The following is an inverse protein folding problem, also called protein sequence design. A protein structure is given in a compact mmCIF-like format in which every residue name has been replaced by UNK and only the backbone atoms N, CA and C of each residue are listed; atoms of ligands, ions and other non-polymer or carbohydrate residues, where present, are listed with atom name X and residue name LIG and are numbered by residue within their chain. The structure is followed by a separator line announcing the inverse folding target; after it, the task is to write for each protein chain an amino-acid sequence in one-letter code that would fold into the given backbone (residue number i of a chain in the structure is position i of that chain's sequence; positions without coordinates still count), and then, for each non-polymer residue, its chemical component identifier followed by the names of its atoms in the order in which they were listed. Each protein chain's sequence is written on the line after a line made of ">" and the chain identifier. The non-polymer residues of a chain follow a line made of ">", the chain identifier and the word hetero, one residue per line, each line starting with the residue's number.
data_IF_094754661294
#
_entry.id   IF_094754661294
#
_cell.length_a   1.000
_cell.length_b   1.000
_cell.length_c   1.000
_cell.angle_alpha   90.00
_cell.angle_beta   90.00
_cell.angle_gamma   90.00
#
_symmetry.space_group_name_H-M   'P 1'
#
loop_
_entity.id
_entity.type
_entity.pdbx_description
1 polymer ?
#
# COMPACT_ATOMS: atom_id res chain seq x y z
N UNK A 1 -3.26 -18.61 5.69
CA UNK A 1 -3.53 -18.02 6.02
C UNK A 1 -4.84 -16.84 6.28
N UNK A 2 -5.27 -16.58 7.23
CA UNK A 2 -6.20 -15.06 6.94
C UNK A 2 -5.98 -14.06 7.58
N UNK A 3 -6.13 -12.93 7.02
CA UNK A 3 -5.29 -11.71 7.54
C UNK A 3 -6.93 -10.72 7.59
N UNK A 4 -7.28 -10.13 8.87
CA UNK A 4 -8.23 -9.18 9.71
C UNK A 4 -7.34 -8.13 9.04
N UNK A 5 -7.95 -6.95 8.76
CA UNK A 5 -7.87 -5.19 9.42
C UNK A 5 -8.83 -4.65 9.02
N UNK A 6 -8.59 -3.44 9.92
CA UNK A 6 -9.88 -2.33 10.00
C UNK A 6 -9.96 -2.16 8.40
N UNK A 7 -9.24 -1.72 7.49
CA UNK A 7 -9.04 -0.82 6.86
C UNK A 7 -7.90 -1.44 5.73
N UNK A 8 -7.87 -0.63 4.38
CA UNK A 8 -6.62 -1.29 3.62
C UNK A 8 -5.31 0.08 3.95
N UNK A 9 -4.44 -0.33 4.56
CA UNK A 9 -2.94 0.56 5.02
C UNK A 9 -2.03 -0.11 4.14
N UNK A 10 -1.44 0.74 4.53
CA UNK A 10 0.25 0.61 3.49
C UNK A 10 0.81 -0.74 4.62
N UNK A 11 0.80 -0.31 6.04
CA UNK A 11 1.18 -1.72 6.40
C UNK A 11 0.82 -2.84 6.12
N UNK A 12 -0.65 -2.75 5.81
CA UNK A 12 -1.45 -4.31 4.67
C UNK A 12 -0.65 -4.16 3.64
N UNK A 13 -0.87 -3.40 2.91
CA UNK A 13 -0.15 -3.34 1.44
C UNK A 13 1.22 -4.26 1.67
N UNK A 14 2.05 -3.49 2.67
CA UNK A 14 3.58 -4.24 2.62
C UNK A 14 3.18 -5.93 3.35
N UNK A 15 2.44 -6.23 4.38
CA UNK A 15 2.62 -7.26 4.87
C UNK A 15 1.98 -8.20 3.46
N UNK A 16 1.09 -7.85 2.92
CA UNK A 16 0.70 -8.74 1.19
C UNK A 16 2.32 -8.40 0.46
N UNK A 17 2.81 -7.46 -0.04
CA UNK A 17 4.24 -7.85 -0.68
C UNK A 17 5.34 -8.91 -0.22
N UNK A 18 5.34 -8.85 1.22
CA UNK A 18 6.31 -9.86 2.02
C UNK A 18 5.41 -11.21 2.01
N UNK A 19 3.72 -11.38 2.16
CA UNK A 19 3.71 -12.66 1.60
C UNK A 19 4.04 -13.64 0.30
N UNK A 20 3.68 -12.36 -0.65
CA UNK A 20 3.71 -12.70 -1.97
C UNK A 20 5.27 -13.00 -2.43
N UNK A 21 6.41 -12.51 -1.67
CA UNK A 21 7.71 -12.93 -2.03
C UNK A 21 7.86 -14.24 -1.37
N UNK A 22 7.31 -14.49 -0.10
CA UNK A 22 7.63 -15.76 0.25
C UNK A 22 6.57 -17.01 -0.19
N UNK A 23 5.86 -16.57 -1.09
CA UNK A 23 4.40 -17.31 -1.34
C UNK A 23 3.79 -18.05 -0.78
N UNK A 24 3.64 -17.50 0.10
CA UNK A 24 2.68 -17.45 1.41
C UNK A 24 1.22 -17.32 0.95
N UNK A 25 0.50 -18.21 0.71
CA UNK A 25 -1.34 -18.36 0.00
C UNK A 25 -1.68 -18.01 1.71
N UNK A 26 -2.57 -16.31 1.67
CA UNK A 26 -3.48 -15.91 1.97
C UNK A 26 -4.77 -15.23 1.64
N UNK A 27 -5.41 -14.29 2.53
CA UNK A 27 -6.89 -13.99 2.44
C UNK A 27 -6.85 -12.75 2.95
N UNK A 28 -7.71 -11.63 2.28
CA UNK A 28 -7.52 -10.83 3.18
C UNK A 28 -9.34 -10.30 3.87
N UNK A 29 -9.76 -10.22 4.76
CA UNK A 29 -10.89 -9.59 5.26
C UNK A 29 -10.58 -8.30 5.87
N UNK A 30 -11.01 -7.12 5.34
CA UNK A 30 -11.23 -5.78 5.89
C UNK A 30 -12.64 -5.03 6.72
N UNK A 31 -12.27 -5.09 7.96
CA UNK A 31 -13.86 -4.84 8.53
C UNK A 31 -14.53 -3.52 8.53
N UNK A 32 -14.08 -2.45 7.15
CA UNK A 32 -14.70 -1.46 7.18
C UNK A 32 -15.98 -1.99 6.13
N UNK A 33 -16.16 -1.07 5.32
CA UNK A 33 -17.86 -1.14 4.69
C UNK A 33 -17.00 -0.51 2.87
N UNK A 34 -15.60 -0.46 2.85
CA UNK A 34 -15.28 -0.67 1.29
C UNK A 34 -15.76 -1.30 -0.13
N UNK A 35 -16.16 -1.10 -0.74
CA UNK A 35 -16.68 -1.66 -1.86
C UNK A 35 -16.27 -1.98 -3.24
N UNK A 36 -14.70 -0.88 -3.04
CA UNK A 36 -13.32 -0.97 -4.08
C UNK A 36 -12.40 -1.69 -4.08
N UNK A 37 -12.42 -3.39 -3.34
CA UNK A 37 -11.62 -4.04 -3.28
C UNK A 37 -11.47 -4.92 -4.64
N UNK A 38 -10.11 -5.19 -4.74
CA UNK A 38 -9.31 -6.23 -5.46
C UNK A 38 -9.95 -7.65 -5.34
N UNK A 39 -9.37 -8.77 -6.08
CA UNK A 39 -10.29 -10.30 -5.71
C UNK A 39 -10.12 -11.15 -4.74
N UNK A 40 -8.71 -10.45 -4.02
CA UNK A 40 -8.09 -11.29 -2.87
C UNK A 40 -8.43 -10.82 -1.86
N UNK A 41 -8.94 -9.65 -1.60
CA UNK A 41 -9.33 -8.66 -0.56
C UNK A 41 -11.56 -9.12 -0.15
N UNK A 42 -11.66 -9.01 1.06
CA UNK A 42 -13.43 -9.33 1.10
C UNK A 42 -13.10 -7.89 2.05
N UNK A 43 -14.64 -7.47 2.14
CA UNK A 43 -15.30 -6.84 3.43
C UNK A 43 -16.51 -7.00 3.94
N UNK A 44 -16.95 -5.95 4.70
CA UNK A 44 -18.09 -6.62 5.58
C UNK A 44 -18.99 -6.02 4.60
N UNK A 45 -18.98 -5.12 3.32
CA UNK A 45 -20.05 -4.86 2.52
C UNK A 45 -19.85 -5.73 1.38
N UNK A 46 -18.84 -6.06 0.78
CA UNK A 46 -18.79 -6.87 -0.11
C UNK A 46 -19.34 -8.38 -0.05
N UNK A 47 -19.08 -9.04 1.52
CA UNK A 47 -19.52 -10.23 1.75
C UNK A 47 -20.82 -10.17 1.26
N UNK A 48 -21.79 -9.22 1.27
CA UNK A 48 -23.10 -9.09 0.92
C UNK A 48 -23.58 -8.95 -0.33
N UNK A 49 -22.70 -8.21 -0.80
CA UNK A 49 -22.75 -7.54 -2.57
C UNK A 49 -21.86 -8.60 -3.68
N UNK A 50 -21.49 -8.89 -2.70
CA UNK A 50 -20.24 -9.47 -4.08
C UNK A 50 -20.51 -10.80 -3.49
N UNK A 51 -21.42 -11.90 -3.62
CA UNK A 51 -21.75 -13.29 -3.18
C UNK A 51 -21.24 -14.18 -4.41
N UNK A 52 -21.70 -13.88 -5.64
CA UNK A 52 -21.62 -14.13 -6.70
C UNK A 52 -20.15 -13.87 -7.41
N UNK A 53 -19.54 -14.68 -7.63
CA UNK A 53 -18.07 -14.79 -8.99
C UNK A 53 -17.67 -13.60 -9.15
N UNK A 54 -18.90 -14.17 -10.72
CA UNK A 54 -19.18 -13.20 -11.89
C UNK A 54 -19.28 -11.30 -11.16
N UNK A 55 -19.44 -10.90 -9.42
CA UNK A 55 -19.74 -9.70 -9.42
C UNK A 55 -18.36 -8.99 -9.32
N UNK A 56 -17.09 -10.00 -9.56
CA UNK A 56 -15.89 -9.55 -9.49
C UNK A 56 -15.55 -9.42 -10.78
N UNK A 57 -16.04 -9.41 -11.50
CA UNK A 57 -16.00 -9.33 -13.17
C UNK A 57 -15.98 -8.31 -13.91
N UNK A 58 -15.15 -7.59 -14.53
CA UNK A 58 -15.85 -6.15 -15.28
C UNK A 58 -14.14 -5.66 -15.65
N UNK A 59 -14.33 -3.97 -16.27
CA UNK A 59 -13.92 -3.02 -16.32
C UNK A 59 -14.21 -1.91 -15.53
N UNK A 60 -13.52 -0.87 -14.54
CA UNK A 60 -14.08 0.56 -14.20
C UNK A 60 -14.66 1.25 -15.56
N UNK A 61 -15.64 1.71 -15.11
CA UNK A 61 -16.19 2.65 -15.64
C UNK A 61 -16.26 3.68 -16.31
N UNK A 62 -16.07 3.96 -17.89
CA UNK A 62 -15.78 4.70 -18.59
C UNK A 62 -16.36 6.20 -18.11
N UNK A 63 -15.88 7.55 -18.54
CA UNK A 63 -16.99 8.25 -18.19
C UNK A 63 -17.76 8.77 -19.21
N UNK A 64 -17.51 7.99 -20.03
CA UNK A 64 -18.69 8.52 -21.52
C UNK A 64 -19.72 7.16 -21.10
N UNK A 65 -19.30 6.14 -20.32
CA UNK A 65 -20.89 5.12 -20.29
C UNK A 65 -21.06 5.47 -19.32
N UNK A 66 -21.23 6.35 -18.13
CA UNK A 66 -22.15 6.62 -17.66
C UNK A 66 -23.56 6.79 -17.87
N UNK A 67 -24.68 6.39 -17.48
CA UNK A 67 -26.02 6.15 -17.82
C UNK A 67 -26.47 7.57 -17.04
N UNK A 68 -26.33 9.07 -18.10
CA UNK A 68 -27.20 10.16 -17.86
C UNK A 68 -28.67 10.08 -18.77
N UNK A 69 -29.69 11.34 -18.46
CA UNK A 69 -30.37 11.16 -19.15
C UNK A 69 -30.03 12.19 -20.63
N UNK A 70 -30.73 11.64 -21.99
CA UNK A 70 -30.62 11.46 -23.23
C UNK A 70 -30.46 13.27 -23.60
N UNK A 71 -30.51 14.13 -22.86
CA UNK A 71 -30.77 15.63 -23.11
C UNK A 71 -29.64 16.48 -22.14
N UNK A 72 -28.73 15.61 -21.52
CA UNK A 72 -27.93 16.35 -20.34
C UNK A 72 -26.62 16.17 -20.92
N UNK A 73 -26.16 17.58 -20.76
CA UNK A 73 -24.55 18.19 -21.11
C UNK A 73 -23.65 17.17 -20.25
N UNK A 74 -22.73 16.94 -20.98
CA UNK A 74 -21.08 16.86 -20.49
C UNK A 74 -20.22 17.70 -20.48
N UNK A 75 -19.95 18.36 -19.53
CA UNK A 75 -18.86 19.33 -19.33
C UNK A 75 -17.42 19.31 -18.77
N UNK A 76 -16.56 18.91 -19.42
CA UNK A 76 -15.00 18.34 -18.67
C UNK A 76 -14.21 19.79 -18.60
N UNK A 77 -13.90 19.99 -17.70
CA UNK A 77 -12.68 21.38 -17.31
C UNK A 77 -11.80 20.69 -15.94
N UNK A 78 -10.31 20.84 -16.78
CA UNK A 78 -9.62 20.17 -16.15
C UNK A 78 -9.96 18.63 -15.85
N UNK A 79 -9.65 17.89 -14.29
CA UNK A 79 -9.97 16.99 -13.99
C UNK A 79 -11.49 16.56 -13.54
N UNK A 80 -12.41 17.36 -13.59
CA UNK A 80 -13.25 17.05 -13.46
C UNK A 80 -14.30 17.85 -14.26
N UNK A 81 -15.28 16.33 -14.45
CA UNK A 81 -16.70 16.31 -15.55
C UNK A 81 -18.06 17.33 -14.67
N UNK A 82 -18.54 17.53 -15.43
CA UNK A 82 -19.82 18.28 -14.60
C UNK A 82 -21.00 17.60 -15.95
N UNK A 83 -22.40 17.22 -15.15
CA UNK A 83 -23.65 16.99 -15.67
C UNK A 83 -24.60 18.34 -15.71
N UNK A 84 -24.78 18.81 -16.78
CA UNK A 84 -25.81 19.98 -16.85
C UNK A 84 -27.66 19.12 -17.37
N UNK A 85 -28.29 19.76 -17.24
CA UNK A 85 -29.80 19.93 -17.36
C UNK A 85 -30.12 21.06 -17.78
N UNK A 86 -29.75 21.79 -19.09
CA UNK A 86 -30.04 22.94 -19.66
C UNK A 86 -28.91 23.94 -18.69
N UNK A 87 -29.48 25.20 -18.25
CA UNK A 87 -28.32 25.99 -17.16
C UNK A 87 -27.80 25.01 -16.10
N UNK A 88 -28.72 23.96 -15.33
CA UNK A 88 -28.74 23.66 -14.17
C UNK A 88 -27.65 22.66 -13.79
N UNK A 89 -26.12 22.62 -12.88
CA UNK A 89 -25.79 22.01 -13.13
C UNK A 89 -26.08 20.56 -12.24
N UNK A 90 -26.12 19.55 -12.39
CA UNK A 90 -26.74 18.29 -11.53
C UNK A 90 -26.32 17.50 -10.97
N UNK A 91 -24.68 17.04 -12.00
CA UNK A 91 -23.67 16.14 -10.88
C UNK A 91 -22.52 16.79 -10.87
N UNK A 92 -21.71 16.20 -10.24
CA UNK A 92 -19.85 16.21 -10.47
C UNK A 92 -19.97 14.55 -10.41
N UNK A 93 -18.44 14.88 -11.88
CA UNK A 93 -18.21 13.04 -11.91
C UNK A 93 -17.15 13.18 -12.07
N UNK A 94 -16.58 12.65 -10.47
CA UNK A 94 -15.12 12.51 -10.32
C UNK A 94 -14.14 11.54 -10.44
N UNK A 95 -13.21 11.29 -11.36
CA UNK A 95 -13.00 10.50 -12.23
C UNK A 95 -11.59 10.00 -10.48
N UNK A 96 -11.18 8.13 -10.94
CA UNK A 96 -10.13 7.89 -10.14
C UNK A 96 -8.61 8.68 -10.32
N UNK A 97 -7.98 8.44 -9.60
CA UNK A 97 -6.89 8.92 -9.64
C UNK A 97 -5.53 8.76 -10.56
N UNK A 98 -5.89 7.82 -11.66
CA UNK A 98 -5.38 7.66 -12.89
C UNK A 98 -6.34 8.20 -14.04
N UNK A 99 -5.85 9.43 -14.11
CA UNK A 99 -6.55 10.71 -14.99
C UNK A 99 -6.80 10.22 -16.27
N UNK A 100 -5.60 9.99 -16.61
CA UNK A 100 -5.66 8.94 -18.25
C UNK A 100 -6.73 7.90 -18.49
N UNK A 101 -6.92 7.37 -17.34
CA UNK A 101 -7.91 6.53 -17.55
C UNK A 101 -9.34 6.93 -17.48
N UNK A 102 -9.68 7.35 -17.16
CA UNK A 102 -10.70 8.62 -17.30
C UNK A 102 -12.27 7.62 -16.71
N UNK A 103 -11.91 6.67 -15.86
CA UNK A 103 -12.79 5.66 -15.17
C UNK A 103 -13.35 6.59 -14.00
N UNK A 104 -14.56 6.46 -13.83
CA UNK A 104 -15.33 7.07 -12.91
C UNK A 104 -15.35 7.05 -11.71
N UNK A 105 -14.75 7.26 -10.42
CA UNK A 105 -14.67 6.89 -9.08
C UNK A 105 -16.42 6.79 -8.31
N UNK A 106 -16.56 8.47 -8.50
CA UNK A 106 -17.89 8.54 -8.10
C UNK A 106 -18.71 9.55 -8.57
N UNK A 107 -19.85 9.86 -8.68
CA UNK A 107 -20.72 10.95 -9.22
C UNK A 107 -21.81 11.34 -7.63
N UNK A 108 -21.00 12.92 -7.86
CA UNK A 108 -22.02 13.37 -6.51
C UNK A 108 -23.02 14.37 -7.35
N UNK A 109 -24.46 14.30 -6.78
CA UNK A 109 -25.53 14.35 -7.47
C UNK A 109 -25.87 15.90 -6.79
N UNK A 110 -26.42 17.00 -7.05
CA UNK A 110 -27.01 18.15 -6.97
C UNK A 110 -28.64 18.44 -6.66
N UNK A 111 -29.20 18.83 -5.54
CA UNK A 111 -30.33 19.34 -5.43
C UNK A 111 -31.20 20.11 -6.15
N UNK A 112 -31.90 21.06 -5.53
CA UNK A 112 -32.40 21.94 -6.52
C UNK A 112 -31.47 23.07 -6.09
N UNK A 113 -30.44 23.51 -5.92
CA UNK A 113 -29.39 24.40 -5.42
C UNK A 113 -28.23 23.34 -5.64
N UNK A 114 -26.86 24.15 -5.54
CA UNK A 114 -25.59 23.77 -5.42
C UNK A 114 -24.99 22.56 -4.35
N UNK A 115 -26.11 22.64 -3.07
CA UNK A 115 -26.13 21.27 -2.28
C UNK A 115 -25.73 19.75 -2.94
N UNK A 116 -24.90 19.23 -2.43
CA UNK A 116 -24.73 17.37 -2.99
C UNK A 116 -26.23 16.66 -2.36
N UNK A 117 -26.74 16.30 -2.69
CA UNK A 117 -27.73 15.40 -1.89
C UNK A 117 -27.70 13.80 -1.66
N UNK A 118 -26.84 13.56 -2.92
CA UNK A 118 -26.39 12.00 -2.79
C UNK A 118 -25.24 12.01 -3.62
N UNK A 119 -24.38 10.82 -3.14
CA UNK A 119 -23.50 10.61 -4.08
C UNK A 119 -23.40 9.28 -4.17
N UNK A 120 -23.23 8.67 -5.51
CA UNK A 120 -22.70 7.26 -5.70
C UNK A 120 -21.38 6.84 -6.26
N UNK A 121 -20.98 5.91 -5.64
CA UNK A 121 -19.30 5.25 -5.72
C UNK A 121 -19.74 4.04 -6.26
N UNK A 122 -18.47 3.92 -7.39
CA UNK A 122 -18.69 3.06 -8.63
C UNK A 122 -17.33 2.45 -8.30
N UNK A 123 -17.24 1.00 -8.31
CA UNK A 123 -16.14 0.06 -7.80
C UNK A 123 -15.37 -0.33 -9.49
N UNK A 124 -14.07 -0.83 -9.06
CA UNK A 124 -13.31 -1.06 -10.24
C UNK A 124 -14.09 -2.20 -11.35
N UNK A 125 -15.13 -2.70 -10.73
CA UNK A 125 -15.48 -3.69 -12.17
C UNK A 125 -16.90 -3.21 -12.84
N UNK A 126 -16.78 -1.51 -12.68
CA UNK A 126 -17.74 -0.49 -13.28
C UNK A 126 -19.36 -0.98 -13.17
N UNK A 127 -19.99 -1.16 -11.68
CA UNK A 127 -20.75 -0.42 -11.61
C UNK A 127 -21.01 -0.13 -10.03
N UNK A 128 -22.08 0.73 -9.85
CA UNK A 128 -22.56 1.13 -8.60
C UNK A 128 -22.62 0.07 -7.57
N UNK A 129 -21.84 0.52 -6.28
CA UNK A 129 -21.63 -0.45 -5.26
C UNK A 129 -22.41 0.70 -4.11
N UNK A 130 -22.30 1.69 -4.33
CA UNK A 130 -22.67 2.05 -2.88
C UNK A 130 -23.36 3.61 -3.49
N UNK A 131 -24.63 3.69 -2.47
CA UNK A 131 -24.89 5.29 -3.01
C UNK A 131 -25.30 5.90 -0.99
N UNK A 132 -24.86 7.24 -1.14
CA UNK A 132 -24.84 7.52 0.08
C UNK A 132 -26.09 8.58 -0.01
N UNK A 133 -26.93 9.13 1.10
CA UNK A 133 -27.71 9.55 0.93
C UNK A 133 -27.19 11.27 1.78
N UNK A 134 -27.38 12.53 1.83
CA UNK A 134 -26.57 13.40 3.01
C UNK A 134 -27.73 14.79 2.99
N UNK A 135 -27.07 14.97 4.07
CA UNK A 135 -28.05 16.11 5.01
C UNK A 135 -27.82 17.15 4.51
N UNK A 136 -28.52 18.55 4.32
CA UNK A 136 -27.88 19.65 3.68
C UNK A 136 -26.71 20.24 4.30
N UNK A 137 -26.14 19.89 5.88
CA UNK A 137 -24.88 19.97 6.37
C UNK A 137 -23.88 19.16 4.79
N UNK A 138 -23.92 18.58 4.25
CA UNK A 138 -23.26 17.49 4.01
C UNK A 138 -23.12 16.13 4.38
N UNK A 139 -23.87 15.91 4.85
CA UNK A 139 -23.20 14.47 6.09
C UNK A 139 -24.15 13.21 5.31
N UNK A 140 -23.51 12.17 5.52
CA UNK A 140 -24.38 10.70 5.03
C UNK A 140 -25.26 10.49 6.29
N UNK A 141 -26.45 10.44 5.83
CA UNK A 141 -27.16 9.81 6.87
C UNK A 141 -28.00 8.31 6.76
N UNK A 142 -27.87 8.00 5.44
CA UNK A 142 -28.11 6.56 4.92
C UNK A 142 -26.90 6.31 3.86
N UNK A 143 -26.33 5.32 4.09
CA UNK A 143 -25.34 4.90 2.96
C UNK A 143 -25.97 3.01 2.62
N UNK A 144 -26.37 3.02 1.60
CA UNK A 144 -27.21 2.06 0.47
C UNK A 144 -25.97 0.91 0.07
N UNK A 145 -25.58 0.23 0.12
CA UNK A 145 -24.73 -1.15 -0.44
C UNK A 145 -25.51 -1.75 -1.59
N UNK A 146 -25.41 -2.09 -2.76
CA UNK A 146 -25.85 -2.29 -3.94
C UNK A 146 -24.99 -3.50 -4.59
N UNK A 147 -26.05 -4.65 -5.00
CA UNK A 147 -25.33 -5.28 -5.63
C UNK A 147 -25.27 -5.12 -7.63
N UNK A 148 -24.44 -6.03 -7.97
CA UNK A 148 -24.56 -5.25 -9.29
C UNK A 148 -25.44 -5.69 -10.28
N UNK A 149 -26.97 -6.16 -9.80
CA UNK A 149 -28.10 -6.29 -10.10
C UNK A 149 -28.83 -5.03 -9.72
N UNK A 150 -27.57 -3.65 -9.41
CA UNK A 150 -28.42 -2.96 -8.79
C UNK A 150 -29.55 -2.69 -7.39
N UNK A 151 -29.53 -4.05 -6.82
CA UNK A 151 -30.25 -3.80 -5.83
C UNK A 151 -30.07 -3.46 -4.36
N UNK A 152 -30.81 -3.27 -3.45
CA UNK A 152 -30.16 -2.63 -2.34
C UNK A 152 -29.98 -4.23 -1.33
N UNK A 153 -28.81 -4.23 -1.07
CA UNK A 153 -28.70 -5.59 0.07
C UNK A 153 -28.44 -5.40 1.58
N UNK A 154 -27.67 -3.98 1.60
CA UNK A 154 -27.13 -3.50 3.23
C UNK A 154 -27.48 -1.99 3.54
N UNK A 155 -28.25 -1.71 3.98
CA UNK A 155 -28.25 -0.12 4.42
C UNK A 155 -27.83 0.19 5.77
N UNK A 156 -27.12 1.22 5.78
CA UNK A 156 -26.33 1.78 6.88
C UNK A 156 -27.17 2.98 7.45
N UNK A 157 -27.58 3.32 8.67
CA UNK A 157 -28.27 4.25 9.54
C UNK A 157 -26.86 4.93 10.08
N UNK A 158 -26.56 5.59 9.07
CA UNK A 158 -25.33 6.26 9.90
C UNK A 158 -25.20 7.36 11.36
N UNK A 159 -26.28 7.91 11.53
CA UNK A 159 -26.58 8.98 12.68
C UNK A 159 -27.22 7.39 13.55
N UNK A 160 -27.69 6.71 13.59
CA UNK A 160 -28.10 5.73 14.80
C UNK A 160 -27.10 4.36 14.77
N UNK A 161 -25.85 4.07 13.57
CA UNK A 161 -25.00 3.18 13.66
C UNK A 161 -25.61 1.87 13.45
N UNK A 162 -26.37 1.66 13.21
CA UNK A 162 -27.80 0.37 13.08
C UNK A 162 -27.24 0.13 11.14
N UNK A 163 -27.85 -1.15 11.34
CA UNK A 163 -27.36 -1.86 9.83
C UNK A 163 -28.40 -3.01 9.38
N UNK A 164 -29.15 -2.62 8.35
CA UNK A 164 -30.28 -3.78 8.23
C UNK A 164 -29.53 -4.60 6.50
N UNK A 165 -30.14 -5.79 6.80
CA UNK A 165 -29.51 -6.95 5.48
C UNK A 165 -30.78 -6.73 5.30
N UNK A 166 -31.03 -6.81 3.93
CA UNK A 166 -32.04 -7.18 3.18
C UNK A 166 -31.87 -8.25 2.36
N UNK A 167 -33.20 -9.17 2.42
CA UNK A 167 -33.09 -10.51 1.90
C UNK A 167 -34.23 -11.10 0.94
N UNK A 168 -33.61 -11.81 -0.48
CA UNK A 168 -35.08 -11.48 -1.28
C UNK A 168 -36.16 -12.26 -1.08
N UNK A 169 -35.90 -13.02 -0.01
CA UNK A 169 -37.12 -13.73 0.69
C UNK A 169 -38.13 -13.15 1.93
N UNK A 170 -37.86 -11.73 1.81
CA UNK A 170 -38.51 -11.10 2.87
C UNK A 170 -38.07 -11.13 4.73
N UNK A 171 -37.13 -11.66 4.90
CA UNK A 171 -36.59 -12.11 5.99
C UNK A 171 -35.31 -11.03 6.78
N UNK A 172 -35.16 -9.77 6.73
CA UNK A 172 -34.69 -8.92 6.67
C UNK A 172 -34.12 -8.46 8.18
N UNK A 173 -32.60 -8.36 8.61
CA UNK A 173 -31.96 -9.10 9.67
C UNK A 173 -31.42 -7.35 10.15
N UNK A 174 -31.74 -6.88 10.94
CA UNK A 174 -31.30 -5.63 11.67
C UNK A 174 -30.08 -5.97 12.48
N UNK A 175 -28.59 -5.30 12.33
CA UNK A 175 -28.15 -5.23 13.34
C UNK A 175 -27.44 -3.87 13.98
N UNK A 176 -27.65 -3.52 15.65
CA UNK A 176 -27.93 -2.53 15.95
C UNK A 176 -26.55 -2.35 16.61
N UNK A 177 -25.26 -2.25 15.55
CA UNK A 177 -23.98 -2.06 15.90
C UNK A 177 -22.62 -2.53 14.73
N UNK A 178 -22.04 -1.69 14.05
CA UNK A 178 -21.04 -2.40 13.31
C UNK A 178 -20.52 -3.56 14.15
N UNK A 179 -20.05 -3.60 15.46
CA UNK A 179 -19.43 -4.55 16.05
C UNK A 179 -20.15 -6.38 16.31
N UNK A 180 -22.05 -5.95 16.12
CA UNK A 180 -22.39 -6.88 15.99
C UNK A 180 -22.69 -7.68 14.42
N UNK A 181 -22.28 -6.42 13.75
CA UNK A 181 -22.13 -7.23 11.90
C UNK A 181 -20.93 -7.72 11.92
N UNK A 182 -19.99 -7.36 12.30
CA UNK A 182 -18.51 -7.70 12.13
C UNK A 182 -18.87 -9.04 13.20
N UNK A 183 -19.40 -9.15 14.00
CA UNK A 183 -18.98 -10.50 14.61
C UNK A 183 -19.75 -11.51 13.92
N UNK A 184 -21.01 -11.49 13.43
CA UNK A 184 -22.13 -12.01 12.65
C UNK A 184 -21.30 -12.64 11.21
N UNK A 185 -20.47 -11.69 10.84
CA UNK A 185 -20.10 -11.94 9.08
C UNK A 185 -18.81 -12.80 9.57
N UNK A 186 -17.78 -12.23 10.37
CA UNK A 186 -16.32 -13.18 10.89
C UNK A 186 -16.79 -14.33 11.60
N UNK A 187 -18.01 -14.64 12.22
CA UNK A 187 -18.36 -15.96 12.46
C UNK A 187 -18.66 -16.92 11.01
N UNK A 188 -18.94 -16.61 9.88
CA UNK A 188 -19.27 -17.36 8.42
C UNK A 188 -17.85 -17.26 7.80
N UNK A 189 -17.13 -16.47 8.15
CA UNK A 189 -15.80 -16.22 7.16
C UNK A 189 -14.66 -16.89 7.79
N UNK A 190 -14.36 -16.79 9.03
CA UNK A 190 -13.51 -17.33 9.82
C UNK A 190 -13.13 -18.84 9.20
N UNK A 191 -11.72 -19.22 9.09
CA UNK A 191 -11.65 -20.58 8.66
C UNK A 191 -11.53 -21.58 10.33
N UNK A 192 -11.61 -23.06 10.16
CA UNK A 192 -11.89 -23.91 11.41
C UNK A 192 -10.24 -23.73 11.26
N UNK A 193 -9.26 -23.91 10.48
CA UNK A 193 -8.03 -24.46 10.74
C UNK A 193 -6.84 -23.75 10.28
N UNK A 194 -7.26 -22.55 9.60
CA UNK A 194 -6.13 -21.72 9.21
C UNK A 194 -5.60 -20.87 10.24
N UNK A 195 -4.29 -20.51 10.54
CA UNK A 195 -3.81 -18.76 11.18
C UNK A 195 -4.61 -17.95 10.80
N UNK A 196 -4.77 -17.14 12.16
CA UNK A 196 -5.45 -16.02 11.67
C UNK A 196 -4.87 -15.06 12.53
N UNK A 197 -4.40 -13.91 11.36
CA UNK A 197 -3.34 -12.51 11.78
C UNK A 197 -4.01 -11.28 11.67
N UNK A 198 -4.21 -10.69 12.84
CA UNK A 198 -4.82 -9.50 13.28
C UNK A 198 -4.40 -8.08 13.20
N UNK A 199 -4.96 -7.06 12.59
CA UNK A 199 -4.14 -5.84 12.21
C UNK A 199 -4.60 -5.06 13.29
N UNK A 200 -5.93 -5.22 14.01
CA UNK A 200 -6.33 -3.48 15.31
C UNK A 200 -6.57 -4.70 16.15
N UNK A 201 -5.99 -4.21 17.42
CA UNK A 201 -6.58 -4.61 18.52
C UNK A 201 -7.32 -5.13 19.36
N UNK A 202 -8.96 -4.18 18.25
CA UNK A 202 -10.08 -3.76 18.63
C UNK A 202 -10.90 -5.26 18.16
N UNK A 203 -10.48 -5.77 17.36
CA UNK A 203 -10.59 -7.05 16.86
C UNK A 203 -10.43 -8.28 17.87
N UNK A 204 -9.65 -8.26 18.48
CA UNK A 204 -9.25 -9.37 19.74
C UNK A 204 -10.80 -9.72 20.46
N UNK A 205 -11.46 -8.93 20.62
CA UNK A 205 -12.90 -9.06 21.33
C UNK A 205 -13.52 -9.94 20.38
N UNK A 206 -13.75 -9.54 19.31
CA UNK A 206 -13.86 -10.11 17.96
C UNK A 206 -14.33 -11.54 17.68
N UNK A 207 -13.13 -11.97 17.91
CA UNK A 207 -11.74 -13.57 17.71
C UNK A 207 -11.78 -14.15 18.52
N UNK A 208 -11.95 -13.63 20.31
CA UNK A 208 -11.64 -14.24 21.25
C UNK A 208 -11.72 -15.76 21.31
N UNK A 209 -12.86 -16.54 20.39
CA UNK A 209 -13.26 -18.04 20.14
C UNK A 209 -12.12 -18.78 19.35
N UNK A 210 -10.75 -18.04 18.88
CA UNK A 210 -9.97 -18.70 18.06
C UNK A 210 -8.93 -18.77 19.22
N UNK A 211 -8.63 -20.10 19.22
CA UNK A 211 -7.57 -20.58 19.77
C UNK A 211 -5.94 -19.90 19.79
N UNK A 212 -5.45 -19.32 21.02
CA UNK A 212 -4.00 -18.63 20.93
C UNK A 212 -3.50 -19.24 19.78
N UNK A 213 -3.03 -20.40 19.98
CA UNK A 213 -1.92 -20.84 19.06
C UNK A 213 -2.24 -20.41 17.57
N UNK A 214 -3.72 -19.97 17.24
CA UNK A 214 -3.94 -19.72 15.90
C UNK A 214 -3.75 -18.28 15.38
N UNK A 215 -3.71 -17.39 16.71
CA UNK A 215 -4.08 -15.71 16.41
C UNK A 215 -2.65 -15.45 16.67
N UNK A 216 -1.75 -14.69 15.33
CA UNK A 216 -0.90 -13.83 15.25
C UNK A 216 -1.36 -12.12 15.22
N UNK A 217 -0.76 -11.37 15.77
CA UNK A 217 -0.79 -9.97 15.52
C UNK A 217 0.30 -9.47 14.76
N UNK A 218 -0.17 -7.98 13.77
CA UNK A 218 0.43 -7.39 12.53
C UNK A 218 0.24 -5.84 13.61
N UNK A 219 1.40 -5.73 13.77
CA UNK A 219 1.36 -4.35 14.67
C UNK A 219 2.20 -2.92 13.22
N UNK A 220 1.98 -1.98 13.24
CA UNK A 220 2.59 -0.57 12.31
C UNK A 220 3.83 -0.42 13.60
N UNK A 221 4.04 -0.40 14.52
CA UNK A 221 4.79 -0.13 15.91
C UNK A 221 4.90 -1.10 17.04
N UNK A 222 6.20 -0.55 17.38
CA UNK A 222 6.25 -1.83 18.59
C UNK A 222 6.17 -1.00 19.88
N UNK A 223 5.15 -0.35 20.06
CA UNK A 223 4.03 0.39 21.11
C UNK A 223 3.49 -0.17 21.95
N UNK A 224 3.15 -0.26 22.79
CA UNK A 224 1.68 -0.81 23.53
C UNK A 224 1.67 -2.50 23.15
N UNK A 225 2.46 -3.11 23.11
CA UNK A 225 2.33 -4.71 22.60
C UNK A 225 2.05 -5.57 23.96
N UNK A 226 2.54 -4.86 25.23
CA UNK A 226 2.25 -5.94 26.23
C UNK A 226 1.57 -6.82 26.73
N UNK A 227 0.35 -5.69 26.17
CA UNK A 227 -1.27 -6.19 26.29
C UNK A 227 -1.43 -7.62 25.71
N UNK A 228 -0.86 -7.36 24.58
CA UNK A 228 -1.31 -8.11 23.12
C UNK A 228 -0.81 -9.56 23.20
N UNK A 229 0.46 -9.63 23.70
CA UNK A 229 1.62 -10.72 24.06
C UNK A 229 0.79 -12.09 24.86
N UNK A 230 -0.06 -11.84 25.66
CA UNK A 230 -0.52 -12.84 26.03
C UNK A 230 -1.78 -13.34 25.46
N UNK A 231 -2.46 -12.30 24.41
CA UNK A 231 -3.70 -13.33 23.53
C UNK A 231 -3.14 -13.72 22.11
N UNK A 232 -2.22 -13.62 22.08
CA UNK A 232 -1.66 -13.92 20.86
C UNK A 232 -0.72 -15.24 21.04
N UNK A 233 -0.41 -15.92 19.81
CA UNK A 233 0.97 -17.01 20.09
C UNK A 233 2.20 -16.08 19.29
N UNK A 234 1.95 -15.32 18.32
CA UNK A 234 3.13 -14.41 18.01
C UNK A 234 2.56 -12.88 17.38
N UNK A 235 3.94 -12.13 17.46
CA UNK A 235 3.53 -10.69 17.11
C UNK A 235 4.58 -10.59 16.08
N UNK A 236 4.21 -10.06 14.90
CA UNK A 236 4.46 -9.94 13.51
C UNK A 236 4.66 -8.27 13.53
N UNK A 237 6.13 -7.39 13.01
CA UNK A 237 5.97 -6.36 12.99
C UNK A 237 6.23 -5.72 11.73
N UNK A 238 5.73 -5.12 11.23
CA UNK A 238 5.83 -4.49 9.67
C UNK A 238 5.46 -2.61 9.71
N UNK A 239 6.93 -2.41 10.02
CA UNK A 239 7.53 -0.85 10.74
C UNK A 239 8.42 -0.18 9.40
N UNK A 240 7.99 1.14 9.07
CA UNK A 240 8.97 1.87 8.36
C UNK A 240 10.50 2.23 9.00
N UNK A 241 11.03 1.28 9.11
CA UNK A 241 12.40 1.65 9.94
C UNK A 241 13.31 0.34 9.84
N UNK A 242 14.44 0.74 10.60
CA UNK A 242 15.75 -0.52 10.81
C UNK A 242 15.18 -0.53 12.66
N UNK A 243 15.01 -1.50 13.08
CA UNK A 243 14.69 -1.30 14.41
C UNK A 243 15.92 -1.91 14.91
N UNK A 244 17.16 -1.25 15.94
CA UNK A 244 18.19 -1.74 16.89
C UNK A 244 17.92 -2.77 17.48
N UNK A 245 16.73 -2.69 18.15
CA UNK A 245 16.86 -4.00 19.31
C UNK A 245 15.52 -5.13 18.54
N UNK A 246 16.26 -6.22 19.14
CA UNK A 246 15.24 -7.55 18.98
C UNK A 246 14.62 -6.91 20.43
N UNK A 247 13.18 -7.35 20.23
CA UNK A 247 12.31 -7.18 21.03
C UNK A 247 11.79 -8.96 21.68
N UNK A 248 12.10 -9.50 22.33
CA UNK A 248 11.78 -11.30 22.60
C UNK A 248 10.20 -11.23 22.66
N UNK A 249 9.78 -12.20 21.63
CA UNK A 249 8.62 -12.49 21.40
C UNK A 249 8.19 -11.71 19.52
N UNK A 250 8.54 -10.70 19.24
CA UNK A 250 8.56 -10.33 17.96
C UNK A 250 9.19 -10.37 16.91
N UNK A 251 8.65 -11.04 15.85
CA UNK A 251 9.46 -11.03 14.59
C UNK A 251 8.80 -9.78 13.84
N UNK A 252 10.13 -8.98 13.02
CA UNK A 252 10.36 -7.91 12.41
C UNK A 252 10.10 -8.83 10.79
N UNK A 253 9.36 -7.94 10.43
CA UNK A 253 9.05 -8.58 8.54
C UNK A 253 9.71 -7.39 7.66
N UNK A 254 9.93 -6.41 7.63
CA UNK A 254 10.32 -4.92 7.13
C UNK A 254 12.02 -5.35 6.89
N UNK A 255 12.16 -5.11 5.58
CA UNK A 255 13.82 -5.79 5.10
C UNK A 255 14.28 -6.71 4.78
N UNK A 256 13.28 -7.68 4.29
CA UNK A 256 13.56 -9.04 3.84
C UNK A 256 13.56 -8.96 1.91
N UNK A 257 14.77 -8.94 2.08
CA UNK A 257 15.86 -9.11 0.99
C UNK A 257 15.59 -10.64 0.30
N UNK A 258 15.56 -10.42 -1.04
CA UNK A 258 15.89 -11.57 -2.15
C UNK A 258 17.01 -11.06 -3.11
N UNK A 259 17.80 -11.96 -2.20
CA UNK A 259 19.40 -11.91 -3.09
C UNK A 259 19.42 -13.19 -4.24
N UNK A 260 18.46 -13.89 -4.53
CA UNK A 260 18.73 -15.16 -5.45
C UNK A 260 18.38 -14.54 -6.58
N UNK A 261 17.16 -13.58 -7.04
CA UNK A 261 16.90 -13.64 -8.17
C UNK A 261 17.64 -12.24 -9.04
N UNK A 262 18.08 -11.64 -8.60
CA UNK A 262 18.91 -10.21 -9.55
C UNK A 262 20.07 -10.17 -10.25
N UNK A 263 20.08 -9.94 -11.34
CA UNK A 263 21.53 -9.85 -11.83
C UNK A 263 21.99 -8.24 -11.75
N UNK A 264 23.43 -7.75 -11.94
CA UNK A 264 23.57 -6.77 -11.78
C UNK A 264 23.50 -5.52 -12.54
N UNK A 265 22.60 -5.16 -12.63
CA UNK A 265 22.40 -3.18 -13.51
C UNK A 265 23.36 -2.80 -12.86
N UNK A 266 23.76 -1.91 -13.90
CA UNK A 266 24.69 -0.61 -13.72
C UNK A 266 23.48 0.32 -13.79
N UNK A 267 22.86 0.79 -12.88
CA UNK A 267 21.57 1.75 -12.40
C UNK A 267 21.61 1.88 -11.23
N UNK A 268 21.67 3.53 -10.60
CA UNK A 268 21.48 3.58 -9.86
C UNK A 268 20.73 5.05 -9.64
N UNK A 269 19.39 4.69 -8.21
CA UNK A 269 18.90 5.08 -7.85
C UNK A 269 19.32 6.39 -6.76
N UNK A 270 18.56 7.61 -7.06
CA UNK A 270 18.83 8.91 -6.26
C UNK A 270 17.35 9.48 -5.64
N UNK A 271 16.88 9.16 -4.62
CA UNK A 271 15.18 9.89 -4.45
C UNK A 271 15.97 11.58 -3.12
N UNK A 272 15.39 12.29 -3.59
CA UNK A 272 16.27 13.94 -2.99
C UNK A 272 14.82 14.14 -2.73
N UNK A 273 15.13 15.19 -1.45
CA UNK A 273 13.77 16.38 -1.07
C UNK A 273 15.07 17.46 -1.22
N UNK A 274 16.44 17.76 -1.49
CA UNK A 274 17.28 18.70 -1.88
C UNK A 274 17.53 18.46 -2.87
N UNK A 275 18.62 20.05 -3.76
CA UNK A 275 19.30 19.48 -4.91
C UNK A 275 20.58 20.14 -4.45
N UNK A 276 20.90 19.45 -3.31
CA UNK A 276 22.30 19.21 -2.50
C UNK A 276 22.64 17.65 -2.69
N UNK A 277 22.84 16.80 -3.40
CA UNK A 277 23.52 15.59 -3.18
C UNK A 277 24.83 15.54 -3.70
N UNK A 278 25.64 14.99 -2.44
CA UNK A 278 27.24 15.21 -2.18
C UNK A 278 27.51 14.34 -3.41
N UNK A 279 28.72 14.36 -3.55
CA UNK A 279 29.27 13.60 -4.75
C UNK A 279 28.79 12.96 -5.80
N UNK A 280 27.11 13.75 -6.06
CA UNK A 280 26.50 13.50 -7.09
C UNK A 280 27.23 13.56 -8.92
N UNK A 281 27.59 14.86 -8.55
CA UNK A 281 28.20 15.19 -9.90
C UNK A 281 29.56 14.75 -10.51
N UNK A 282 30.47 14.16 -9.33
CA UNK A 282 31.91 13.75 -9.03
C UNK A 282 31.56 11.98 -10.37
N UNK A 283 30.76 11.46 -9.22
CA UNK A 283 29.94 10.00 -10.03
C UNK A 283 29.45 10.03 -10.97
N UNK A 284 28.65 11.33 -11.40
CA UNK A 284 27.82 10.75 -12.72
C UNK A 284 29.66 11.50 -14.00
N UNK A 285 30.09 12.29 -13.49
CA UNK A 285 31.33 12.40 -14.85
C UNK A 285 31.80 11.04 -14.69
N UNK A 286 32.50 10.11 -13.54
CA UNK A 286 33.80 9.44 -13.67
C UNK A 286 33.01 8.01 -13.83
N UNK A 287 31.69 8.03 -13.76
CA UNK A 287 30.87 6.70 -14.02
C UNK A 287 29.98 6.66 -15.06
N UNK A 288 30.60 6.98 -16.74
CA UNK A 288 29.10 7.61 -17.75
C UNK A 288 28.84 5.67 -17.90
N UNK A 289 29.08 4.44 -17.23
CA UNK A 289 28.48 3.51 -18.03
C UNK A 289 27.00 2.95 -16.68
N UNK A 290 27.11 3.96 -15.71
CA UNK A 290 26.36 3.85 -14.77
C UNK A 290 24.86 5.22 -15.17
N UNK A 291 23.59 4.46 -15.73
CA UNK A 291 22.57 5.48 -15.14
C UNK A 291 22.39 5.80 -14.09
N UNK A 292 22.11 7.11 -13.89
CA UNK A 292 21.79 7.60 -12.87
C UNK A 292 20.32 8.20 -12.91
N UNK A 293 19.53 7.53 -12.12
CA UNK A 293 18.25 7.97 -11.92
C UNK A 293 18.08 9.39 -10.74
N UNK A 294 17.73 10.08 -10.83
CA UNK A 294 17.49 11.11 -9.70
C UNK A 294 16.14 11.31 -9.43
N UNK A 295 15.29 11.12 -8.50
CA UNK A 295 13.65 11.55 -8.29
C UNK A 295 13.33 12.18 -7.31
N UNK A 296 12.57 13.20 -7.36
CA UNK A 296 12.11 13.96 -6.32
C UNK A 296 10.54 14.19 -6.28
N UNK A 297 10.38 14.39 -5.67
CA UNK A 297 8.28 14.42 -5.05
C UNK A 297 8.32 16.19 -6.02
N UNK A 298 8.87 16.94 -5.89
CA UNK A 298 9.23 18.49 -6.20
C UNK A 298 9.16 18.67 -7.44
N UNK A 299 9.54 19.86 -7.89
CA UNK A 299 10.33 20.07 -9.36
C UNK A 299 11.70 20.70 -8.47
N UNK A 300 12.91 20.35 -9.90
CA UNK A 300 13.75 20.28 -9.33
C UNK A 300 14.53 21.56 -9.76
N UNK A 301 15.87 22.11 -8.73
CA UNK A 301 16.58 23.10 -8.79
C UNK A 301 17.41 22.74 -9.84
N UNK A 302 18.38 23.96 -10.51
CA UNK A 302 19.26 24.36 -10.97
C UNK A 302 20.30 23.12 -10.98
N UNK A 303 21.24 22.76 -9.78
CA UNK A 303 21.95 22.24 -9.73
C UNK A 303 21.57 20.28 -10.02
N UNK A 304 20.68 19.84 -9.74
CA UNK A 304 19.89 18.88 -10.59
C UNK A 304 19.61 18.71 -12.08
N UNK A 305 19.05 19.82 -12.45
CA UNK A 305 18.94 20.21 -13.79
C UNK A 305 19.76 20.12 -14.67
N UNK A 306 20.81 20.71 -14.30
CA UNK A 306 22.26 21.03 -15.42
C UNK A 306 22.70 19.61 -15.34
N UNK A 307 22.56 18.57 -14.37
CA UNK A 307 23.30 17.04 -14.96
C UNK A 307 22.47 16.58 -15.84
N UNK A 308 21.13 17.18 -16.10
CA UNK A 308 20.05 16.71 -17.29
C UNK A 308 21.27 16.19 -18.32
N UNK A 309 22.44 16.96 -18.79
CA UNK A 309 23.17 17.27 -20.01
C UNK A 309 23.94 16.20 -20.37
N UNK A 310 23.91 15.72 -19.05
CA UNK A 310 24.95 13.98 -19.34
C UNK A 310 23.92 12.93 -20.13
N UNK A 311 24.48 11.97 -20.75
CA UNK A 311 23.77 10.76 -21.58
C UNK A 311 23.04 9.93 -20.15
N UNK A 312 24.22 9.80 -19.48
CA UNK A 312 23.91 8.98 -18.57
C UNK A 312 23.13 9.08 -17.22
N UNK A 313 22.50 10.47 -17.58
CA UNK A 313 21.67 10.91 -16.08
C UNK A 313 19.94 11.11 -16.87
N UNK A 314 19.01 10.66 -15.98
CA UNK A 314 17.60 10.63 -15.93
C UNK A 314 17.02 11.23 -14.60
N UNK A 315 15.76 12.79 -15.17
CA UNK A 315 15.35 12.91 -14.08
C UNK A 315 13.62 12.61 -13.65
N UNK A 316 13.57 12.47 -12.74
CA UNK A 316 12.12 12.61 -12.46
C UNK A 316 11.33 13.57 -11.48
N UNK A 317 11.55 14.82 -11.66
CA UNK A 317 10.31 15.68 -11.05
C UNK A 317 8.76 15.75 -10.98
N UNK A 318 8.35 15.47 -9.59
CA UNK A 318 6.99 14.69 -9.20
C UNK A 318 6.63 13.52 -9.48
N UNK A 319 8.16 12.61 -9.24
CA UNK A 319 7.56 11.28 -9.78
C UNK A 319 6.59 10.46 -8.97
N UNK A 320 6.05 9.57 -9.86
CA UNK A 320 4.90 9.05 -8.83
C UNK A 320 4.89 7.56 -8.47
N UNK A 321 4.50 7.22 -7.65
CA UNK A 321 4.43 6.52 -7.08
C UNK A 321 4.57 4.94 -8.21
N UNK A 322 3.90 4.38 -8.67
CA UNK A 322 4.49 3.32 -10.06
C UNK A 322 5.39 3.86 -10.71
N UNK A 323 6.43 4.72 -10.67
CA UNK A 323 7.21 5.20 -11.37
C UNK A 323 8.63 4.76 -10.44
N UNK A 324 8.47 5.16 -8.75
CA UNK A 324 8.99 4.95 -7.93
C UNK A 324 9.21 2.92 -7.76
N UNK A 325 8.34 2.52 -7.80
CA UNK A 325 8.25 1.05 -7.95
C UNK A 325 9.16 0.35 -9.07
N UNK A 326 9.02 0.90 -10.35
CA UNK A 326 9.91 0.67 -11.47
C UNK A 326 10.97 0.55 -11.48
N UNK A 327 11.55 2.47 -10.60
CA UNK A 327 12.69 2.35 -10.42
C UNK A 327 13.77 1.41 -9.15
N UNK A 328 12.90 1.17 -8.50
CA UNK A 328 13.40 0.51 -7.31
C UNK A 328 13.72 -1.28 -7.56
N UNK A 329 12.58 -1.57 -8.85
CA UNK A 329 12.90 -3.19 -9.17
C UNK A 329 13.69 -3.01 -9.98
N UNK A 330 14.10 -1.95 -11.19
CA UNK A 330 15.33 -1.84 -11.97
C UNK A 330 17.32 -1.63 -11.87
N UNK A 331 16.76 -0.84 -10.63
CA UNK A 331 18.41 -0.53 -10.08
C UNK A 331 18.74 -1.14 -8.90
N UNK A 332 20.43 -1.16 -9.12
CA UNK A 332 20.95 -2.41 -8.39
C UNK A 332 21.83 -1.28 -7.68
N UNK A 333 22.06 -0.05 -7.32
CA UNK A 333 22.42 0.53 -6.26
C UNK A 333 21.81 1.72 -5.81
N UNK A 334 21.70 2.19 -4.63
CA UNK A 334 20.82 3.21 -4.36
C UNK A 334 21.96 3.99 -3.47
N UNK A 335 21.98 5.35 -3.95
CA UNK A 335 22.59 6.58 -3.47
C UNK A 335 22.24 7.47 -2.21
N UNK A 336 22.90 7.00 -0.97
CA UNK A 336 22.01 7.64 0.50
C UNK A 336 22.81 8.93 0.39
N UNK A 337 22.85 10.45 -0.09
CA UNK A 337 24.01 11.21 -0.13
C UNK A 337 23.06 12.69 0.18
N UNK A 338 21.91 12.57 -0.07
CA UNK A 338 21.34 14.06 -0.16
C UNK A 338 21.47 14.36 1.56
N UNK A 339 21.12 16.23 1.45
CA UNK A 339 21.30 16.82 2.79
C UNK A 339 19.73 16.86 3.03
N UNK A 340 18.81 16.45 2.86
CA UNK A 340 17.41 16.62 2.88
C UNK A 340 16.44 15.35 3.84
N UNK A 341 15.76 15.74 4.17
CA UNK A 341 14.51 14.36 5.18
C UNK A 341 14.48 13.32 3.73
N UNK A 342 14.66 12.09 4.00
CA UNK A 342 14.58 10.84 3.79
C UNK A 342 13.03 11.28 2.72
N UNK A 343 13.03 10.42 1.67
CA UNK A 343 11.85 10.27 0.61
C UNK A 343 11.12 9.22 0.93
N UNK A 344 10.19 8.64 1.73
CA UNK A 344 9.27 7.62 1.44
C UNK A 344 9.93 6.56 2.15
N UNK A 345 10.97 6.51 2.98
CA UNK A 345 11.86 5.52 3.19
C UNK A 345 12.99 4.52 2.48
N UNK A 346 13.45 5.53 1.12
CA UNK A 346 13.81 4.73 0.13
C UNK A 346 14.93 4.27 0.19
N UNK A 347 15.53 4.48 1.20
CA UNK A 347 16.93 3.74 1.80
C UNK A 347 16.06 1.56 1.94
N UNK A 348 15.70 2.12 2.49
CA UNK A 348 15.14 0.90 3.15
C UNK A 348 14.58 0.03 2.02
N UNK A 349 13.25 0.81 1.73
CA UNK A 349 12.54 0.12 -0.32
C UNK A 349 14.21 -0.20 -0.97
N UNK A 350 15.03 0.52 -1.38
CA UNK A 350 16.23 -0.11 -1.99
C UNK A 350 16.71 -1.38 -1.22
N UNK A 351 16.83 -1.28 0.34
CA UNK A 351 17.84 -2.35 0.78
C UNK A 351 16.25 -3.71 0.55
N UNK A 352 14.84 -3.26 0.80
CA UNK A 352 14.14 -4.91 0.33
C UNK A 352 13.89 -5.29 -0.74
N UNK A 353 15.22 -4.39 -2.00
CA UNK A 353 14.47 -4.69 -3.73
C UNK A 353 15.92 -5.01 -3.69
N UNK A 354 17.40 -5.11 -2.76
CA UNK A 354 18.36 -6.53 -3.21
C UNK A 354 19.49 -5.04 -3.86
N UNK A 355 18.97 -3.47 -3.59
CA UNK A 355 19.72 -3.07 -3.80
C UNK A 355 20.91 -2.79 -3.03
N UNK A 356 22.42 -2.58 -3.35
CA UNK A 356 23.23 -1.72 -2.84
C UNK A 356 23.61 -0.37 -2.53
N UNK A 357 23.44 -0.43 -1.26
CA UNK A 357 23.31 1.09 -0.48
C UNK A 357 24.62 1.69 -0.48
N UNK A 358 24.57 2.91 -1.64
CA UNK A 358 26.35 3.70 -1.04
C UNK A 358 26.03 5.31 -0.77
N UNK A 359 26.99 5.75 -0.08
CA UNK A 359 26.63 6.82 0.89
C UNK A 359 27.99 7.53 1.75
N UNK A 360 27.56 8.53 2.18
CA UNK A 360 28.68 9.09 3.00
C UNK A 360 28.38 9.04 4.57
N UNK A 361 29.03 8.57 5.59
CA UNK A 361 28.51 8.55 7.58
C UNK A 361 28.32 9.75 7.59
N UNK A 362 28.16 11.00 7.04
CA UNK A 362 27.81 12.21 7.24
C UNK A 362 26.56 12.65 6.64
N UNK A 363 26.19 11.92 5.61
CA UNK A 363 24.43 12.25 5.05
C UNK A 363 23.56 10.72 5.46
N UNK A 364 23.83 9.66 5.20
CA UNK A 364 23.28 8.41 5.17
C UNK A 364 21.72 9.10 6.72
N UNK A 365 20.81 8.71 5.75
CA UNK A 365 19.80 9.14 6.88
C UNK A 365 19.65 7.91 8.36
N UNK A 366 20.11 6.93 7.91
CA UNK A 366 20.12 5.86 9.43
C UNK A 366 21.25 5.16 10.20
N UNK A 367 21.04 5.92 11.27
CA UNK A 367 22.81 5.79 12.04
C UNK A 367 23.38 4.33 11.82
N UNK A 368 22.02 3.01 11.79
CA UNK A 368 23.05 1.96 11.09
C UNK A 368 23.41 1.11 10.07
N UNK A 369 23.48 2.65 9.19
CA UNK A 369 24.27 1.97 7.65
C UNK A 369 25.40 2.34 7.81
N UNK A 370 25.82 3.38 8.80
CA UNK A 370 27.60 3.80 8.65
C UNK A 370 28.19 2.39 9.12
N UNK A 371 27.63 1.42 9.66
CA UNK A 371 28.45 0.12 10.20
C UNK A 371 28.88 -0.88 8.36
N UNK A 372 27.75 -0.23 7.16
CA UNK A 372 27.89 -0.80 5.55
C UNK A 372 29.42 -0.29 5.46
N UNK A 373 30.24 -1.70 4.75
CA UNK A 373 31.40 -1.39 3.77
C UNK A 373 31.03 -0.09 2.55
N UNK A 374 30.04 -0.34 2.14
CA UNK A 374 29.68 0.78 1.36
C UNK A 374 29.47 2.42 1.59
N UNK A 375 29.52 2.49 2.81
CA UNK A 375 29.18 3.90 3.39
C UNK A 375 30.48 4.52 4.12
N UNK A 376 30.91 5.23 3.50
CA UNK A 376 32.44 5.72 3.49
C UNK A 376 32.60 7.40 4.18
N UNK A 377 33.72 7.44 4.51
CA UNK A 377 34.19 8.85 5.05
C UNK A 377 33.77 10.17 3.80
N UNK A 378 34.27 9.60 2.60
CA UNK A 378 34.80 10.64 1.47
C UNK A 378 34.23 10.52 0.29
N UNK A 379 34.11 11.49 0.00
CA UNK A 379 33.48 10.84 -2.56
C UNK A 379 34.48 10.16 -2.81
N UNK A 380 35.67 10.09 -2.83
CA UNK A 380 36.47 9.34 -3.51
C UNK A 380 37.13 7.40 -2.99
N UNK A 381 36.78 7.83 -1.51
CA UNK A 381 36.63 6.35 -1.16
C UNK A 381 35.09 5.34 -2.09
N UNK A 382 33.99 6.29 -1.92
CA UNK A 382 32.81 5.28 -2.41
C UNK A 382 32.78 5.38 -3.75
N UNK A 383 34.02 6.39 -4.71
CA UNK A 383 34.17 6.13 -5.84
C UNK A 383 34.71 4.99 -6.51
N UNK A 384 35.65 4.69 -5.18
CA UNK A 384 36.35 3.04 -5.13
C UNK A 384 35.79 2.06 -4.96
N UNK A 385 34.80 2.16 -3.89
CA UNK A 385 33.78 0.94 -3.78
C UNK A 385 33.22 0.74 -4.85
N UNK A 386 32.67 2.04 -5.87
CA UNK A 386 31.36 1.62 -6.68
C UNK A 386 32.23 1.08 -7.82
N UNK A 387 33.22 1.22 -8.07
CA UNK A 387 34.22 0.57 -9.09
C UNK A 387 34.74 -0.74 -8.98
N UNK A 388 34.91 -1.30 -7.85
CA UNK A 388 35.08 -2.37 -7.60
C UNK A 388 33.68 -3.15 -7.94
N UNK A 389 32.30 -2.60 -7.47
CA UNK A 389 31.17 -3.13 -7.69
C UNK A 389 31.25 -3.26 -9.08
N UNK A 390 31.11 -2.65 -9.90
CA UNK A 390 30.93 -2.30 -11.57
C UNK A 390 32.30 -3.05 -12.10
N UNK A 391 33.46 -3.68 -12.12
CA UNK A 391 34.47 -4.26 -12.41
C UNK A 391 34.34 -5.71 -12.00
N UNK A 392 33.66 -5.85 -10.93
CA UNK A 392 33.15 -7.45 -10.29
C UNK A 392 32.09 -7.61 -9.78
N UNK A 393 31.06 -8.17 -11.23
CA UNK A 393 29.38 -7.81 -10.88
C UNK A 393 28.90 -9.05 -9.94
N UNK A 394 29.77 -9.86 -9.62
CA UNK A 394 29.38 -10.93 -8.65
C UNK A 394 29.28 -10.33 -7.23
N UNK A 395 30.61 -9.59 -6.79
CA UNK A 395 30.57 -8.94 -5.73
C UNK A 395 29.16 -8.27 -5.66
N UNK A 396 28.38 -7.97 -6.05
CA UNK A 396 27.28 -7.16 -5.74
C UNK A 396 26.36 -8.34 -4.75
N UNK A 397 26.34 -9.16 -5.52
CA UNK A 397 25.59 -10.16 -3.99
C UNK A 397 26.00 -10.75 -3.01
N UNK A 398 27.07 -10.42 -2.97
CA UNK A 398 28.09 -10.46 -1.57
C UNK A 398 27.35 -9.43 -0.96
N UNK A 399 28.18 -8.26 -1.16
CA UNK A 399 27.72 -6.96 -0.56
C UNK A 399 26.03 -6.65 -0.05
N UNK A 400 25.20 -7.24 -0.88
CA UNK A 400 23.33 -7.50 -0.50
C UNK A 400 23.21 -8.40 0.86
N UNK A 401 24.30 -9.40 0.49
CA UNK A 401 23.97 -10.18 1.80
C UNK A 401 24.88 -9.59 2.82
N UNK A 402 26.19 -8.91 2.86
CA UNK A 402 26.61 -8.01 3.86
C UNK A 402 25.94 -7.01 4.66
N UNK A 403 25.40 -5.90 3.69
CA UNK A 403 24.14 -5.45 4.03
C UNK A 403 23.01 -5.90 5.23
N UNK A 404 22.44 -7.44 4.57
CA UNK A 404 21.35 -7.77 5.13
C UNK A 404 22.06 -8.51 6.93
N UNK A 405 22.77 -9.05 6.60
CA UNK A 405 23.85 -10.07 7.99
C UNK A 405 24.09 -8.39 9.14
N UNK A 406 24.64 -7.37 8.17
CA UNK A 406 25.22 -6.15 9.33
C UNK A 406 23.67 -5.60 10.10
N UNK A 407 22.64 -5.31 8.97
CA UNK A 407 21.59 -5.46 9.53
C UNK A 407 20.28 -5.67 10.24
N UNK A 408 21.10 -7.18 10.40
CA UNK A 408 20.27 -7.78 10.68
C UNK A 408 18.61 -7.82 10.69
N UNK A 409 18.50 -7.68 9.17
CA UNK A 409 17.10 -8.14 8.19
C UNK A 409 16.62 -9.28 8.55
N UNK A 410 15.36 -10.10 8.10
CA UNK A 410 14.92 -11.14 7.89
C UNK A 410 15.53 -11.76 7.09
N UNK A 411 15.89 -12.79 7.41
CA UNK A 411 16.02 -14.03 6.94
C UNK A 411 15.09 -14.94 5.54
N UNK A 412 14.66 -14.98 4.36
CA UNK A 412 13.83 -15.46 3.91
C UNK A 412 13.37 -17.20 4.49
N UNK A 413 14.39 -17.86 4.77
CA UNK A 413 13.93 -19.18 5.59
C UNK A 413 13.63 -19.03 7.18
N UNK A 414 13.85 -18.34 7.23
CA UNK A 414 13.36 -18.04 9.33
C UNK A 414 11.73 -17.48 8.75
N UNK A 415 11.49 -16.44 8.20
CA UNK A 415 10.22 -15.92 7.97
C UNK A 415 9.32 -17.47 7.00
N UNK A 416 9.94 -18.25 6.43
CA UNK A 416 8.83 -19.25 6.06
C UNK A 416 8.60 -19.88 7.01
N UNK A 417 9.45 -20.50 7.79
CA UNK A 417 9.09 -21.35 9.46
C UNK A 417 8.35 -20.69 10.06
N UNK A 418 8.51 -19.76 10.75
CA UNK A 418 7.59 -18.72 10.96
C UNK A 418 5.60 -19.08 10.14
N UNK A 419 5.64 -18.68 9.30
CA UNK A 419 4.38 -18.86 8.91
C UNK A 419 3.98 -20.26 9.05
N UNK A 420 4.64 -21.28 8.36
CA UNK A 420 4.38 -22.52 8.72
C UNK A 420 4.35 -23.14 9.88
N UNK A 421 4.89 -22.64 11.29
CA UNK A 421 4.21 -22.95 12.66
C UNK A 421 3.34 -21.98 12.84
N UNK A 422 2.62 -21.04 12.13
CA UNK A 422 1.51 -20.16 12.66
C UNK A 422 0.54 -21.25 11.92
N UNK A 423 0.92 -21.68 11.16
CA UNK A 423 -0.20 -22.67 9.89
C UNK A 423 -0.57 -24.10 11.03
N UNK A 424 -0.16 -24.31 11.99
CA UNK A 424 -0.04 -25.69 12.50
C UNK A 424 1.01 -26.97 12.08
N UNK A 425 2.21 -26.56 11.43
CA UNK A 425 2.72 -27.58 10.61
C UNK A 425 3.92 -27.62 12.19
N UNK A 426 3.56 -28.81 12.77
CA UNK A 426 4.81 -29.29 13.32
C UNK A 426 6.53 -29.04 12.97
N UNK A 427 7.56 -28.87 13.50
CA UNK A 427 8.55 -28.68 12.89
C UNK A 427 9.25 -29.90 13.00
#
# INVERSE_FOLDING_TARGET
>A
MFIIAPERTRELDRLQKYLDKLGQPYRVFVTNLETDLDQQTESLATFFTQKDPASKVGKPLFFNDLAVPELWECWTLGITTYLFDGEERRANVVLREDILSRTVDRVEWFGQGEEIVSIDVYNRYGWRSKRSLLTEAGQSYLDIYLNPQQEEVLLHFVSQGTFLLQTPKGRDRLYASKKELQRAVLEQVLPEDEAVLLMDKALLDVVKEIPKERLAYCASNAHDLDEIKEQVSQILLVEDGLLREKKDGITVLSGLVDVEQESFQPEALVMTASQEVEGLSSLVHQFPQVTFHIAALTAMGPKLTDLATRSNVRLYPGISLDKYEDLLSSCSIYLDCNQGEEVWSSSLHALENGQVLFGLKSKVHHEAYKDLSTITDSVEEMEQQLEIVLQQPEAYKELVREQARILKLPEKEALEELFKRLEGGTA
#
